data_IF_047844861887
#
_entry.id   IF_047844861887
#
_cell.length_a   1.000
_cell.length_b   1.000
_cell.length_c   1.000
_cell.angle_alpha   90.00
_cell.angle_beta   90.00
_cell.angle_gamma   90.00
#
_symmetry.space_group_name_H-M   'P 1'
#
loop_
_entity.id
_entity.type
_entity.pdbx_description
1 polymer ?
#
# COMPACT_ATOMS: atom_id res chain seq x y z
N UNK A 1 10.61 -21.99 25.16
CA UNK A 1 9.36 -20.84 24.52
C UNK A 1 10.02 -19.72 23.31
N UNK A 2 10.66 -19.19 24.15
CA UNK A 2 11.87 -18.00 22.92
C UNK A 2 11.87 -18.58 22.23
N UNK A 3 13.34 -19.87 22.01
CA UNK A 3 13.51 -20.50 20.56
C UNK A 3 12.17 -20.76 19.38
N UNK A 4 11.41 -21.32 20.16
CA UNK A 4 10.10 -21.21 19.47
C UNK A 4 9.49 -20.09 18.39
N UNK A 5 9.69 -18.79 19.45
CA UNK A 5 9.26 -17.34 18.99
C UNK A 5 10.31 -17.38 17.85
N UNK A 6 11.38 -17.60 18.63
CA UNK A 6 12.71 -16.93 17.08
C UNK A 6 12.49 -17.63 16.17
N UNK A 7 11.99 -18.96 16.07
CA UNK A 7 11.74 -19.49 14.97
C UNK A 7 10.43 -19.31 13.82
N UNK A 8 9.79 -18.89 14.74
CA UNK A 8 8.41 -18.44 14.13
C UNK A 8 8.42 -17.19 13.54
N UNK A 9 9.01 -16.19 13.79
CA UNK A 9 9.11 -14.77 13.42
C UNK A 9 10.68 -15.09 12.31
N UNK A 10 11.02 -15.76 12.11
CA UNK A 10 11.88 -16.37 11.20
C UNK A 10 11.87 -16.71 10.03
N UNK A 11 10.12 -17.18 10.14
CA UNK A 11 9.69 -17.63 8.72
C UNK A 11 9.83 -16.45 7.66
N UNK A 12 10.31 -15.36 8.08
CA UNK A 12 9.99 -14.60 6.70
C UNK A 12 8.92 -13.58 6.79
N UNK A 13 7.62 -14.19 6.25
CA UNK A 13 6.15 -14.16 6.02
C UNK A 13 5.55 -13.25 7.11
N UNK A 14 6.60 -13.69 8.38
CA UNK A 14 5.36 -12.96 9.84
C UNK A 14 6.09 -11.69 9.63
N UNK A 15 7.54 -11.33 9.88
CA UNK A 15 7.93 -10.22 9.96
C UNK A 15 7.39 -9.10 8.78
N UNK A 16 7.72 -9.44 7.53
CA UNK A 16 6.96 -8.25 6.21
C UNK A 16 5.66 -8.17 6.90
N UNK A 17 4.78 -9.22 6.76
CA UNK A 17 3.52 -8.73 7.55
C UNK A 17 3.15 -7.62 8.83
N UNK A 18 4.07 -7.85 9.29
CA UNK A 18 3.92 -6.68 11.01
C UNK A 18 4.81 -5.58 10.72
N UNK A 19 5.65 -5.78 9.63
CA UNK A 19 6.37 -4.42 8.92
C UNK A 19 5.41 -3.72 8.72
N UNK A 20 4.53 -4.37 7.23
CA UNK A 20 3.14 -3.74 6.51
C UNK A 20 2.19 -3.41 7.60
N UNK A 21 2.08 -4.23 8.63
CA UNK A 21 0.56 -3.33 9.45
C UNK A 21 1.35 -2.15 10.25
N UNK A 22 2.41 -2.13 10.90
CA UNK A 22 2.69 -1.13 11.36
C UNK A 22 2.85 0.07 10.77
N UNK A 23 3.11 0.01 9.99
CA UNK A 23 3.87 0.56 8.69
C UNK A 23 2.00 1.41 8.18
N UNK A 24 1.35 0.53 7.99
CA UNK A 24 0.13 1.04 7.64
C UNK A 24 -0.53 2.26 8.52
N UNK A 25 -0.31 1.89 9.72
CA UNK A 25 -1.12 2.40 10.70
C UNK A 25 -0.24 3.88 11.06
N UNK A 26 0.96 3.78 10.57
CA UNK A 26 1.84 4.91 11.19
C UNK A 26 1.47 5.84 9.97
N UNK A 27 1.26 5.64 8.52
CA UNK A 27 0.90 6.57 7.50
C UNK A 27 -0.47 6.85 7.78
N UNK A 28 -1.48 5.99 8.17
CA UNK A 28 -2.93 6.08 8.55
C UNK A 28 -2.97 7.32 9.26
N UNK A 29 -2.34 7.35 10.92
CA UNK A 29 -1.81 8.23 11.50
C UNK A 29 -1.76 9.92 10.81
N UNK A 30 -0.32 10.10 10.72
CA UNK A 30 -0.16 11.34 9.98
C UNK A 30 -0.96 11.95 8.72
N UNK A 31 -1.81 11.07 8.04
CA UNK A 31 -3.02 11.44 7.44
C UNK A 31 -4.12 11.57 7.72
N UNK A 32 -4.10 11.04 9.01
CA UNK A 32 -5.35 11.68 9.69
C UNK A 32 -5.13 12.91 10.78
N UNK A 33 -4.02 13.44 11.00
CA UNK A 33 -3.74 14.32 11.66
C UNK A 33 -3.42 15.44 10.91
N UNK A 34 -3.32 15.05 9.25
CA UNK A 34 -3.74 16.28 8.00
C UNK A 34 -5.25 16.69 7.94
N UNK A 35 -5.73 15.61 8.23
CA UNK A 35 -7.57 15.77 8.09
C UNK A 35 -8.31 16.58 8.86
N UNK A 36 -7.92 16.10 10.83
CA UNK A 36 -8.07 16.54 11.77
C UNK A 36 -7.75 18.05 11.96
N UNK A 37 -6.74 18.63 11.71
CA UNK A 37 -5.54 19.84 11.97
C UNK A 37 -6.01 20.69 10.74
N UNK A 38 -5.87 20.15 9.73
CA UNK A 38 -6.08 21.20 8.75
C UNK A 38 -7.73 21.38 8.31
N UNK A 39 -8.04 20.08 7.95
CA UNK A 39 -9.16 19.63 6.90
C UNK A 39 -10.61 19.79 7.56
N UNK A 40 -10.65 19.41 9.00
CA UNK A 40 -11.74 19.88 9.68
C UNK A 40 -11.91 21.03 10.41
N UNK A 41 -10.91 21.92 10.45
CA UNK A 41 -11.08 23.36 10.37
C UNK A 41 -11.54 24.14 9.54
N UNK A 42 -11.16 23.60 8.43
CA UNK A 42 -11.45 24.97 6.90
C UNK A 42 -13.10 24.02 6.79
N UNK A 43 -13.49 22.78 7.04
CA UNK A 43 -14.90 22.64 7.27
C UNK A 43 -15.74 23.39 7.83
N UNK A 44 -15.25 23.34 9.39
CA UNK A 44 -15.81 24.37 10.37
C UNK A 44 -16.16 25.51 10.37
N UNK A 45 -14.98 26.26 9.22
CA UNK A 45 -14.93 27.57 9.19
C UNK A 45 -16.14 27.78 7.83
N UNK A 46 -16.64 26.92 6.80
CA UNK A 46 -17.64 26.91 6.39
C UNK A 46 -19.08 26.66 6.88
N UNK A 47 -19.06 25.71 7.61
CA UNK A 47 -20.68 25.06 8.15
C UNK A 47 -20.63 25.60 9.46
N UNK A 48 -20.04 26.29 10.29
CA UNK A 48 -20.00 26.72 11.09
C UNK A 48 -20.02 25.83 12.82
N UNK A 49 -19.85 24.36 12.00
CA UNK A 49 -19.42 23.36 12.97
C UNK A 49 -17.70 22.74 12.77
N UNK A 50 -16.95 22.34 13.99
CA UNK A 50 -15.86 21.95 13.45
C UNK A 50 -15.82 20.24 13.40
N UNK A 51 -17.23 19.91 13.82
CA UNK A 51 -17.84 18.22 12.83
C UNK A 51 -18.98 18.42 12.68
N UNK A 52 -19.36 17.57 11.52
CA UNK A 52 -20.41 17.26 10.69
C UNK A 52 -21.73 16.60 11.33
N UNK A 53 -20.94 16.22 12.93
CA UNK A 53 -21.83 15.68 13.87
C UNK A 53 -23.40 16.31 14.15
N UNK A 54 -23.19 17.76 13.85
CA UNK A 54 -24.35 18.31 14.30
C UNK A 54 -25.52 19.08 12.74
N UNK A 55 -24.99 18.33 11.61
CA UNK A 55 -26.20 18.62 10.57
C UNK A 55 -26.71 17.20 10.54
N UNK A 56 -27.97 17.78 10.51
CA UNK A 56 -29.10 16.37 10.65
C UNK A 56 -29.16 15.57 11.85
N UNK A 57 -28.69 16.01 12.85
CA UNK A 57 -28.74 14.91 14.24
C UNK A 57 -30.27 15.15 14.77
N UNK A 58 -30.90 13.98 14.08
CA UNK A 58 -32.18 13.72 15.24
C UNK A 58 -32.00 12.86 16.63
N UNK A 59 -32.63 13.41 17.29
CA UNK A 59 -32.10 12.58 18.96
C UNK A 59 -33.83 11.89 18.90
N UNK A 60 -33.46 10.90 18.87
CA UNK A 60 -35.22 9.69 19.48
C UNK A 60 -35.18 8.68 20.58
N UNK A 61 -35.39 9.18 21.83
CA UNK A 61 -35.24 8.14 22.87
C UNK A 61 -33.48 7.91 22.80
N UNK A 62 -33.02 9.12 23.34
CA UNK A 62 -31.66 8.84 24.04
C UNK A 62 -30.34 8.56 22.26
N UNK A 63 -31.08 7.96 21.58
CA UNK A 63 -29.91 7.40 20.43
C UNK A 63 -30.32 9.08 19.71
N UNK A 64 -29.11 9.79 18.88
CA UNK A 64 -28.50 10.78 18.12
C UNK A 64 -28.23 10.00 16.93
N UNK A 65 -29.01 10.12 16.45
CA UNK A 65 -28.52 9.56 14.50
C UNK A 65 -27.99 11.13 14.31
N UNK A 66 -26.96 11.42 13.63
CA UNK A 66 -26.24 12.19 13.16
C UNK A 66 -26.05 11.99 11.55
N UNK A 67 -26.74 12.21 10.64
CA UNK A 67 -26.27 11.81 9.61
C UNK A 67 -24.94 12.88 8.94
N UNK A 68 -24.75 13.66 9.26
CA UNK A 68 -23.44 14.65 8.79
C UNK A 68 -22.48 13.40 9.66
N UNK A 69 -22.18 13.01 10.31
CA UNK A 69 -21.29 12.01 10.97
C UNK A 69 -20.66 10.86 10.31
N UNK A 70 -21.68 11.14 9.55
CA UNK A 70 -21.58 9.31 8.44
C UNK A 70 -20.43 10.00 7.54
N UNK A 71 -21.47 11.51 6.58
CA UNK A 71 -20.50 12.13 5.54
C UNK A 71 -19.46 12.21 5.75
N UNK A 72 -19.35 13.31 7.13
CA UNK A 72 -18.04 12.97 7.41
C UNK A 72 -16.83 12.57 7.28
N UNK A 73 -17.27 11.05 7.71
CA UNK A 73 -16.15 9.66 8.15
C UNK A 73 -16.49 9.26 6.40
N UNK A 74 -17.49 9.17 5.71
CA UNK A 74 -16.72 8.96 4.05
C UNK A 74 -15.98 10.58 3.86
N UNK A 75 -16.13 11.42 3.81
CA UNK A 75 -15.09 12.08 3.14
C UNK A 75 -14.02 12.28 3.89
N UNK A 76 -13.21 11.68 5.03
CA UNK A 76 -12.45 11.41 5.42
C UNK A 76 -11.68 10.42 4.96
N UNK A 77 -12.58 9.17 5.09
CA UNK A 77 -12.22 8.07 3.88
C UNK A 77 -11.60 8.35 2.80
N UNK A 78 -12.11 9.08 2.03
CA UNK A 78 -12.13 9.63 0.84
C UNK A 78 -10.48 10.20 0.68
N UNK A 79 -10.60 11.26 1.55
CA UNK A 79 -9.29 12.08 1.39
C UNK A 79 -7.79 11.24 1.77
N UNK A 80 -8.06 10.00 2.85
CA UNK A 80 -7.42 9.24 3.15
C UNK A 80 -7.13 8.32 2.24
N UNK A 81 -7.65 7.74 0.80
CA UNK A 81 -7.62 7.06 -0.32
C UNK A 81 -6.60 7.94 -0.77
N UNK A 82 -7.24 9.16 -1.41
CA UNK A 82 -6.55 10.17 -1.90
C UNK A 82 -5.40 10.14 -1.80
N UNK A 83 -4.31 10.70 -0.69
CA UNK A 83 -3.48 10.89 -0.05
C UNK A 83 -2.52 9.41 0.15
N UNK A 84 -3.38 8.09 0.26
CA UNK A 84 -2.15 7.07 -0.02
C UNK A 84 -2.11 6.89 -1.01
N UNK A 85 -3.23 7.22 -2.13
CA UNK A 85 -2.51 6.91 -3.60
C UNK A 85 -1.36 7.83 -4.16
N UNK A 86 -1.76 8.93 -4.09
CA UNK A 86 -0.82 9.83 -4.12
C UNK A 86 0.73 10.06 -3.61
N UNK A 87 0.80 9.82 -2.32
CA UNK A 87 2.19 10.17 -1.58
C UNK A 87 2.93 8.29 -1.65
N UNK A 88 2.09 7.25 -2.18
CA UNK A 88 2.44 6.04 -1.51
C UNK A 88 2.69 5.50 -3.04
N UNK A 89 1.20 5.13 -3.02
CA UNK A 89 1.20 4.53 -4.48
C UNK A 89 1.76 4.67 -5.79
N UNK A 90 1.64 6.26 -6.17
CA UNK A 90 2.25 6.75 -7.50
C UNK A 90 3.95 6.77 -7.86
N UNK A 91 4.36 7.02 -6.55
CA UNK A 91 6.13 6.80 -6.42
C UNK A 91 6.61 5.37 -6.34
N UNK A 92 6.20 4.53 -5.73
CA UNK A 92 6.11 2.98 -5.75
C UNK A 92 5.45 2.52 -7.60
N UNK A 93 4.82 2.93 -8.14
CA UNK A 93 4.32 2.20 -9.14
C UNK A 93 5.86 3.29 -10.14
N UNK A 94 5.78 4.20 -10.43
CA UNK A 94 7.04 5.28 -10.99
C UNK A 94 8.48 4.69 -10.80
N UNK A 95 8.78 4.50 -9.32
CA UNK A 95 9.97 3.76 -9.24
C UNK A 95 9.96 2.10 -10.05
N UNK A 96 8.84 1.63 -9.74
CA UNK A 96 8.77 0.20 -10.57
C UNK A 96 8.88 0.15 -11.98
N UNK A 97 8.33 1.27 -12.42
CA UNK A 97 8.56 1.74 -13.64
C UNK A 97 10.21 2.15 -14.57
N UNK A 98 10.73 2.50 -13.65
CA UNK A 98 11.90 3.29 -14.15
C UNK A 98 12.75 1.91 -13.53
N UNK A 99 12.66 1.08 -12.48
CA UNK A 99 13.35 0.26 -12.35
C UNK A 99 13.76 -0.86 -13.76
N UNK A 100 12.44 -1.00 -13.74
CA UNK A 100 12.15 -2.14 -15.31
C UNK A 100 13.17 -1.43 -16.57
N UNK A 101 12.58 0.37 -16.71
CA UNK A 101 13.58 0.51 -18.04
C UNK A 101 15.06 0.69 -18.01
N UNK A 102 15.49 0.87 -16.64
CA UNK A 102 17.21 0.51 -16.43
C UNK A 102 17.55 -0.65 -16.54
N UNK A 103 16.79 -1.97 -15.99
CA UNK A 103 16.90 -3.16 -16.14
C UNK A 103 17.04 -3.42 -17.91
N UNK A 104 16.05 -2.63 -18.46
CA UNK A 104 15.74 -3.18 -20.36
C UNK A 104 16.98 -2.35 -20.89
N UNK A 105 17.34 -1.39 -20.46
CA UNK A 105 18.79 -0.58 -20.70
C UNK A 105 19.71 -1.43 -20.50
N UNK A 106 20.33 -2.35 -19.37
CA UNK A 106 21.33 -2.59 -19.27
C UNK A 106 21.45 -4.70 -19.86
N UNK A 107 20.47 -4.29 -19.88
CA UNK A 107 20.11 -5.98 -20.84
C UNK A 107 20.58 -5.96 -22.45
N UNK A 108 20.29 -4.65 -23.36
CA UNK A 108 20.29 -4.30 -24.24
C UNK A 108 22.28 -4.01 -24.03
N UNK A 109 22.46 -4.02 -23.32
CA UNK A 109 24.11 -3.34 -23.23
C UNK A 109 24.83 -4.91 -23.25
N UNK A 110 24.33 -6.11 -22.90
CA UNK A 110 25.12 -7.07 -22.81
C UNK A 110 25.67 -7.46 -21.55
N UNK A 111 25.40 -6.21 -20.73
CA UNK A 111 26.15 -6.85 -19.26
C UNK A 111 25.47 -8.57 -18.51
N UNK A 112 25.77 -9.49 -18.39
CA UNK A 112 25.65 -11.01 -17.26
C UNK A 112 24.94 -10.66 -16.09
N UNK A 113 25.67 -9.35 -15.40
CA UNK A 113 25.13 -8.83 -14.69
C UNK A 113 23.91 -8.24 -14.31
N UNK A 114 23.06 -8.35 -15.66
CA UNK A 114 21.76 -7.44 -15.47
C UNK A 114 20.57 -8.50 -15.48
N UNK A 115 21.14 -9.79 -15.27
CA UNK A 115 20.19 -10.96 -15.46
C UNK A 115 19.84 -11.35 -14.13
N UNK A 116 21.31 -10.97 -13.39
CA UNK A 116 20.75 -11.11 -11.55
C UNK A 116 19.86 -10.45 -11.02
N UNK A 117 20.32 -8.84 -11.33
CA UNK A 117 19.53 -7.94 -10.56
C UNK A 117 17.94 -7.63 -11.09
N UNK A 118 17.89 -8.65 -12.35
CA UNK A 118 16.16 -8.42 -13.14
C UNK A 118 15.77 -9.93 -11.74
N UNK A 119 16.37 -10.93 -11.21
CA UNK A 119 15.83 -11.68 -10.64
C UNK A 119 15.45 -11.45 -9.30
N UNK A 120 16.47 -10.45 -9.02
CA UNK A 120 16.02 -9.41 -7.60
C UNK A 120 15.05 -8.72 -7.05
N UNK A 121 14.37 -7.98 -8.38
CA UNK A 121 13.80 -6.94 -8.01
C UNK A 121 12.06 -7.48 -8.81
N UNK A 122 11.87 -8.50 -9.64
CA UNK A 122 10.89 -8.96 -9.80
C UNK A 122 10.36 -10.04 -8.52
N UNK A 123 9.08 -9.50 -8.57
CA UNK A 123 8.38 -10.86 -7.47
C UNK A 123 8.90 -12.15 -7.29
N UNK A 124 8.87 -12.75 -6.37
CA UNK A 124 9.17 -14.25 -5.90
C UNK A 124 7.95 -14.79 -7.12
N UNK A 125 6.67 -14.77 -7.47
CA UNK A 125 5.90 -15.21 -8.51
C UNK A 125 6.08 -15.56 -9.75
N UNK A 126 6.72 -14.15 -10.10
CA UNK A 126 7.23 -13.25 -11.83
C UNK A 126 8.71 -14.51 -11.98
N UNK A 127 9.62 -14.19 -10.97
CA UNK A 127 10.95 -15.21 -10.99
C UNK A 127 10.22 -16.56 -11.24
N UNK A 128 9.62 -16.96 -10.45
CA UNK A 128 9.31 -18.69 -10.80
C UNK A 128 8.05 -18.99 -12.15
N UNK A 129 7.41 -17.96 -12.47
CA UNK A 129 6.99 -17.86 -13.72
C UNK A 129 8.08 -17.80 -14.81
N UNK A 130 9.08 -17.49 -15.32
CA UNK A 130 9.99 -16.69 -15.98
C UNK A 130 10.90 -18.56 -15.98
N UNK A 131 11.36 -18.83 -14.70
CA UNK A 131 11.98 -19.34 -14.65
C UNK A 131 11.23 -20.94 -15.01
N UNK A 132 9.64 -21.31 -14.70
CA UNK A 132 8.57 -22.59 -15.91
C UNK A 132 9.04 -22.49 -17.02
N UNK A 133 8.97 -20.93 -17.90
CA UNK A 133 9.29 -20.84 -18.82
C UNK A 133 10.62 -22.00 -19.44
N UNK A 134 11.49 -20.98 -18.95
CA UNK A 134 12.88 -21.74 -19.11
C UNK A 134 12.86 -23.15 -19.17
N UNK A 135 12.23 -23.83 -18.37
CA UNK A 135 12.12 -25.54 -18.30
C UNK A 135 11.09 -25.86 -19.39
N UNK A 136 10.20 -25.45 -19.74
CA UNK A 136 9.34 -25.67 -20.51
C UNK A 136 10.05 -25.32 -21.98
N UNK A 137 10.74 -24.69 -22.22
CA UNK A 137 11.38 -24.36 -23.79
C UNK A 137 12.38 -25.29 -23.65
N UNK A 138 13.29 -25.58 -22.53
CA UNK A 138 14.13 -26.54 -22.59
C UNK A 138 13.93 -28.05 -22.44
N UNK A 139 12.80 -28.50 -21.93
CA UNK A 139 12.20 -29.70 -21.97
C UNK A 139 11.43 -29.92 -23.79
N UNK A 140 11.08 -28.53 -23.96
CA UNK A 140 10.54 -29.16 -25.54
C UNK A 140 11.90 -29.43 -26.33
N UNK A 141 12.73 -28.34 -26.41
CA UNK A 141 14.37 -28.85 -27.19
C UNK A 141 14.79 -30.68 -26.59
N UNK A 142 14.77 -31.08 -25.73
CA UNK A 142 15.10 -32.14 -25.33
C UNK A 142 14.30 -33.13 -25.95
N UNK A 143 12.74 -33.02 -26.29
CA UNK A 143 12.26 -33.71 -26.92
C UNK A 143 12.09 -34.02 -28.29
N UNK A 144 12.99 -33.20 -29.37
CA UNK A 144 13.45 -33.44 -30.80
C UNK A 144 14.45 -33.97 -30.86
#
# INVERSE_FOLDING_TARGET
MIDGFKKFIARGNMIDMAVGVVMGGAVTTVVNSIVNNLINPLIAMIFGKPNMDGLLAFTFNNATISFGAVLGAMLNFLIIAVAVYFFVLVPINKIRDMSAALLASKKASGDDDAAEEQQKTLSPEEQTVILLEQIRDQLAAEKQ
#
